data_IF_506534103864
#
_entry.id   IF_506534103864
#
_cell.length_a   1.000
_cell.length_b   1.000
_cell.length_c   1.000
_cell.angle_alpha   90.00
_cell.angle_beta   90.00
_cell.angle_gamma   90.00
#
_symmetry.space_group_name_H-M   'P 1'
#
loop_
_entity.id
_entity.type
_entity.pdbx_description
1 polymer ?
#
# COMPACT_ATOMS: atom_id res chain seq x y z
N UNK A 1 -4.31 -0.48 18.47
CA UNK A 1 -3.15 -1.06 18.11
C UNK A 1 -2.05 -0.04 17.27
N UNK A 2 -1.22 0.23 17.56
CA UNK A 2 -0.68 1.62 16.71
C UNK A 2 0.41 0.41 15.47
N UNK A 3 -0.15 0.19 14.81
CA UNK A 3 0.70 -0.35 13.08
C UNK A 3 2.15 0.34 13.12
N UNK A 4 2.94 -0.01 13.13
CA UNK A 4 4.33 0.44 12.76
C UNK A 4 4.16 0.92 11.52
N UNK A 5 5.07 2.40 11.20
CA UNK A 5 4.61 3.00 9.82
C UNK A 5 5.32 1.76 9.06
N UNK A 6 5.31 1.59 7.66
CA UNK A 6 6.42 0.74 6.71
C UNK A 6 7.30 1.91 6.67
N UNK A 7 8.49 1.05 6.08
CA UNK A 7 9.21 0.72 5.74
C UNK A 7 9.25 1.40 4.24
N UNK A 8 8.98 2.49 3.58
CA UNK A 8 8.40 2.13 2.27
C UNK A 8 9.98 1.91 0.86
N UNK A 9 11.03 2.26 1.68
CA UNK A 9 12.53 2.02 1.06
C UNK A 9 11.96 0.59 0.62
N UNK A 10 12.22 -0.39 1.59
CA UNK A 10 12.51 -1.29 1.88
C UNK A 10 11.46 -2.23 1.28
N UNK A 11 10.13 -1.46 1.01
CA UNK A 11 8.89 -2.26 0.52
C UNK A 11 9.12 -2.36 -1.18
N UNK A 12 10.08 -0.62 -1.66
CA UNK A 12 9.66 -0.88 -2.76
C UNK A 12 11.02 -1.79 -3.13
N UNK A 13 11.90 -2.06 -2.81
CA UNK A 13 13.20 -2.57 -3.26
C UNK A 13 12.51 -4.41 -2.90
N UNK A 14 11.69 -4.77 -2.25
CA UNK A 14 11.55 -6.29 -2.09
C UNK A 14 10.02 -6.36 -3.71
N UNK A 15 9.34 -5.30 -3.94
CA UNK A 15 8.06 -5.60 -4.79
C UNK A 15 8.87 -5.31 -6.26
N UNK A 16 9.95 -4.61 -6.52
CA UNK A 16 11.12 -4.49 -7.59
C UNK A 16 11.16 -6.18 -7.82
N UNK A 17 11.66 -6.63 -7.07
CA UNK A 17 12.45 -8.26 -7.11
C UNK A 17 11.19 -9.26 -7.58
N UNK A 18 10.22 -8.79 -6.69
CA UNK A 18 9.02 -9.83 -6.92
C UNK A 18 8.47 -9.65 -7.68
N UNK A 19 7.87 -8.51 -8.61
CA UNK A 19 7.40 -8.24 -9.64
C UNK A 19 8.12 -8.02 -10.97
N UNK A 20 8.95 -8.09 -10.91
CA UNK A 20 9.67 -8.47 -12.24
C UNK A 20 10.27 -6.73 -12.42
N UNK A 21 10.17 -5.84 -12.09
CA UNK A 21 10.04 -4.51 -12.73
C UNK A 21 11.12 -3.72 -12.30
N UNK A 22 12.16 -3.22 -13.89
CA UNK A 22 13.09 -2.64 -13.86
C UNK A 22 12.55 -1.10 -12.88
N UNK A 23 13.19 -0.59 -12.20
CA UNK A 23 13.34 0.63 -11.85
C UNK A 23 14.72 1.58 -11.82
N UNK A 24 14.77 2.87 -12.54
CA UNK A 24 16.02 3.46 -11.86
C UNK A 24 16.04 4.33 -11.09
N UNK A 25 17.20 5.38 -10.29
CA UNK A 25 16.85 5.70 -9.33
C UNK A 25 15.86 6.65 -9.32
N UNK A 26 15.90 7.65 -10.34
CA UNK A 26 14.89 8.55 -10.53
C UNK A 26 13.07 8.00 -10.06
N UNK A 27 12.80 7.39 -10.60
CA UNK A 27 11.45 6.03 -10.98
C UNK A 27 11.06 6.00 -8.99
N UNK A 28 12.48 5.24 -8.72
CA UNK A 28 12.56 4.65 -7.12
C UNK A 28 11.97 5.82 -6.01
N UNK A 29 12.81 7.03 -6.04
CA UNK A 29 12.46 7.70 -5.43
C UNK A 29 10.64 8.89 -5.64
N UNK A 30 10.57 8.86 -6.88
CA UNK A 30 9.05 9.01 -7.23
C UNK A 30 8.16 7.94 -6.70
N UNK A 31 8.47 6.86 -6.81
CA UNK A 31 7.25 5.81 -6.33
C UNK A 31 7.50 5.76 -4.71
N UNK A 32 8.95 6.22 -3.91
CA UNK A 32 9.25 6.31 -2.15
C UNK A 32 7.82 7.83 -1.71
N UNK A 33 8.09 8.55 -2.54
CA UNK A 33 7.44 9.90 -2.75
C UNK A 33 5.48 9.61 -2.77
N UNK A 34 4.93 9.01 -3.64
CA UNK A 34 3.69 8.51 -3.66
C UNK A 34 3.30 7.20 -2.97
N UNK A 35 3.92 6.01 -2.65
CA UNK A 35 3.69 5.53 -1.39
C UNK A 35 3.52 6.05 -0.41
N UNK A 36 4.52 7.12 0.55
CA UNK A 36 4.20 7.80 1.53
C UNK A 36 2.96 8.75 1.16
N UNK A 37 2.60 9.31 0.10
CA UNK A 37 1.18 10.32 0.18
C UNK A 37 -0.42 9.20 0.25
N UNK A 38 0.05 7.89 -0.77
CA UNK A 38 -1.02 7.13 -0.33
C UNK A 38 -1.17 6.97 0.88
N UNK A 39 -0.07 6.40 1.64
CA UNK A 39 -0.42 5.88 2.85
C UNK A 39 -0.84 6.58 4.02
N UNK A 40 -0.71 7.76 3.84
CA UNK A 40 -1.51 9.19 4.49
C UNK A 40 -2.59 9.23 4.11
N UNK A 41 -3.26 9.09 2.84
CA UNK A 41 -4.65 8.93 2.15
C UNK A 41 -5.31 7.67 3.01
N UNK A 42 -4.72 6.63 3.02
CA UNK A 42 -5.16 5.88 2.93
C UNK A 42 -5.28 4.89 5.16
N UNK A 43 -4.46 6.07 5.39
CA UNK A 43 -4.57 6.17 6.99
C UNK A 43 -5.84 6.03 8.05
N UNK A 44 -7.07 7.05 7.41
CA UNK A 44 -8.01 7.21 8.05
C UNK A 44 -9.09 6.05 7.46
N UNK A 45 -8.98 5.55 6.52
CA UNK A 45 -9.64 4.08 6.23
C UNK A 45 -9.34 2.87 7.09
N UNK A 46 -8.02 2.92 7.29
CA UNK A 46 -6.95 1.76 7.90
C UNK A 46 -7.70 2.12 9.56
N UNK A 47 -7.62 3.34 10.02
CA UNK A 47 -8.70 3.51 11.47
C UNK A 47 -10.04 3.62 11.16
N UNK A 48 -10.78 2.93 10.73
CA UNK A 48 -12.07 2.51 10.32
C UNK A 48 -11.97 0.91 10.92
N UNK A 49 -13.01 0.96 12.35
CA UNK A 49 -13.07 -0.53 12.21
C UNK A 49 -14.15 -1.30 11.24
N UNK A 50 -13.45 -2.97 10.85
CA UNK A 50 -14.24 -3.29 10.10
C UNK A 50 -15.01 -4.10 11.40
N UNK A 51 -16.18 -4.35 10.44
CA UNK A 51 -17.05 -5.13 11.41
C UNK A 51 -16.51 -6.58 10.47
N UNK A 52 -16.65 -7.74 11.14
CA UNK A 52 -16.61 -9.10 10.61
C UNK A 52 -17.17 -9.81 9.57
N UNK A 53 -18.13 -9.18 8.59
CA UNK A 53 -19.08 -9.51 8.07
C UNK A 53 -19.33 -8.24 7.00
N UNK A 54 -17.74 -7.56 6.31
CA UNK A 54 -18.45 -6.76 5.44
C UNK A 54 -18.21 -7.15 4.37
N UNK A 55 -19.37 -6.86 3.44
CA UNK A 55 -19.71 -7.45 2.38
C UNK A 55 -18.72 -6.42 1.38
N UNK A 56 -18.07 -7.03 0.54
CA UNK A 56 -17.43 -5.97 -0.49
C UNK A 56 -18.57 -5.29 -1.34
N UNK A 57 -18.30 -3.59 -2.16
CA UNK A 57 -19.22 -3.03 -2.97
C UNK A 57 -19.83 -3.81 -4.17
N UNK A 58 -18.59 -5.11 -4.71
CA UNK A 58 -19.42 -6.00 -5.10
C UNK A 58 -19.15 -7.13 -5.18
N UNK A 59 -20.14 -7.88 -4.83
CA UNK A 59 -20.47 -9.52 -4.71
C UNK A 59 -20.43 -9.94 -6.27
N UNK A 60 -19.41 -10.97 -6.74
CA UNK A 60 -19.68 -11.95 -7.94
C UNK A 60 -20.96 -12.03 -7.73
N UNK A 61 -21.86 -12.36 -8.74
CA UNK A 61 -22.97 -13.35 -9.07
C UNK A 61 -22.59 -14.19 -10.35
N UNK A 62 -22.22 -15.70 -10.13
CA UNK A 62 -22.43 -16.82 -11.38
C UNK A 62 -23.19 -16.70 -11.62
#
# INVERSE_FOLDING_TARGET
>A
MTTPQPDWQAYLAQMETVLGVELDDARRAELQLQFSRIASMAAPLMALPLDGRLEIAGVYKA
#
